data_IF_342663920642
#
_entry.id   IF_342663920642
#
_cell.length_a   1.000
_cell.length_b   1.000
_cell.length_c   1.000
_cell.angle_alpha   90.00
_cell.angle_beta   90.00
_cell.angle_gamma   90.00
#
_symmetry.space_group_name_H-M   'P 1'
#
loop_
_entity.id
_entity.type
_entity.pdbx_description
1 polymer ?
#
# COMPACT_ATOMS: atom_id res chain seq x y z
N UNK A 1 11.95 2.30 -8.16
CA UNK A 1 10.73 3.61 -7.22
C UNK A 1 9.03 4.11 -7.36
N UNK A 2 8.29 3.23 -6.92
CA UNK A 2 7.50 3.84 -7.15
C UNK A 2 6.70 5.68 -7.53
N UNK A 3 5.91 5.73 -8.39
CA UNK A 3 5.48 6.92 -8.51
C UNK A 3 5.30 7.96 -7.68
N UNK A 4 5.64 9.03 -7.04
CA UNK A 4 5.53 9.68 -6.12
C UNK A 4 3.89 9.62 -6.01
N UNK A 5 2.72 9.76 -4.86
CA UNK A 5 1.60 9.89 -5.28
C UNK A 5 0.44 10.90 -5.15
N UNK A 6 1.53 12.55 -4.94
CA UNK A 6 1.26 13.46 -5.17
C UNK A 6 2.57 14.25 -6.19
N UNK A 7 2.58 15.64 -7.13
CA UNK A 7 3.41 16.16 -7.15
C UNK A 7 3.59 17.53 -6.30
N UNK A 8 4.17 18.55 -6.56
CA UNK A 8 5.00 19.40 -6.11
C UNK A 8 3.75 20.51 -6.29
N UNK A 9 3.61 20.84 -7.33
CA UNK A 9 2.53 21.19 -7.99
C UNK A 9 1.20 21.24 -7.54
N UNK A 10 0.75 20.21 -7.20
CA UNK A 10 -0.62 19.75 -6.89
C UNK A 10 -0.54 20.12 -5.13
N UNK A 11 0.27 20.12 -4.48
CA UNK A 11 0.77 20.52 -2.95
C UNK A 11 0.80 22.23 -3.37
N UNK A 12 1.19 23.08 -3.97
CA UNK A 12 1.40 24.62 -4.53
C UNK A 12 0.18 24.50 -4.06
N UNK A 13 -1.19 23.94 -5.31
CA UNK A 13 -2.63 24.31 -5.05
C UNK A 13 -3.46 23.79 -4.19
N UNK A 14 -3.14 22.92 -3.78
CA UNK A 14 -3.49 22.58 -2.32
C UNK A 14 -3.30 23.55 -1.14
N UNK A 15 -2.51 24.35 -1.37
CA UNK A 15 -1.98 25.13 -0.60
C UNK A 15 -2.12 26.48 -0.62
N UNK A 16 -2.76 27.02 -2.01
CA UNK A 16 -3.07 28.26 -2.11
C UNK A 16 -1.82 29.29 -2.43
N UNK A 17 -0.26 28.47 -2.98
CA UNK A 17 0.23 29.50 -3.20
C UNK A 17 1.06 29.68 -4.30
N UNK A 18 1.20 31.07 -4.58
CA UNK A 18 1.44 31.36 -6.38
C UNK A 18 2.97 30.96 -6.09
N UNK A 19 4.25 30.24 -5.53
CA UNK A 19 5.20 30.00 -5.94
C UNK A 19 5.54 28.45 -4.34
N UNK A 20 6.07 27.54 -4.85
CA UNK A 20 6.63 26.37 -3.86
C UNK A 20 7.95 25.81 -3.91
N UNK A 21 9.07 25.69 -2.93
CA UNK A 21 10.19 25.42 -3.53
C UNK A 21 10.06 24.02 -3.93
N UNK A 22 10.01 23.22 -5.27
CA UNK A 22 9.98 22.26 -5.31
C UNK A 22 10.31 21.09 -4.71
N UNK A 23 11.59 20.94 -3.88
CA UNK A 23 12.10 20.25 -3.68
C UNK A 23 11.90 19.88 -1.90
N UNK A 24 12.15 20.91 -1.23
CA UNK A 24 10.92 20.84 -0.23
C UNK A 24 10.13 20.06 -0.38
N UNK A 25 9.12 20.30 -1.32
CA UNK A 25 7.63 20.09 -1.51
C UNK A 25 8.20 18.50 -1.31
N UNK A 26 8.68 18.44 -2.25
CA UNK A 26 9.06 16.24 -2.68
C UNK A 26 9.56 15.83 -1.50
N UNK A 27 10.22 16.16 -0.79
CA UNK A 27 10.80 16.10 0.71
C UNK A 27 9.44 15.58 1.73
N UNK A 28 8.53 16.80 1.52
CA UNK A 28 7.26 16.57 2.25
C UNK A 28 6.39 15.29 1.87
N UNK A 29 6.20 15.52 0.62
CA UNK A 29 5.15 14.71 -0.09
C UNK A 29 5.67 12.95 0.06
N UNK A 30 7.01 12.75 -0.03
CA UNK A 30 7.82 11.68 0.06
C UNK A 30 7.77 11.33 1.52
N UNK A 31 8.01 12.09 2.55
CA UNK A 31 7.85 12.24 4.09
C UNK A 31 5.86 11.22 4.59
N UNK A 32 5.24 11.79 4.04
CA UNK A 32 3.79 11.77 4.40
C UNK A 32 3.72 10.46 3.53
N UNK A 33 4.01 9.98 2.53
CA UNK A 33 3.99 8.65 1.88
C UNK A 33 4.49 7.50 3.00
N UNK A 34 5.57 7.83 3.58
CA UNK A 34 6.42 7.07 3.83
C UNK A 34 5.56 6.32 5.34
N UNK A 35 4.72 7.48 5.86
CA UNK A 35 3.49 7.37 6.95
C UNK A 35 2.75 6.64 7.14
N UNK A 36 2.14 6.99 5.88
CA UNK A 36 1.08 6.20 5.58
C UNK A 36 1.14 4.81 5.13
N UNK A 37 1.82 4.92 4.02
CA UNK A 37 2.54 3.54 4.16
C UNK A 37 2.45 2.55 5.21
N UNK A 38 3.51 3.05 6.12
CA UNK A 38 3.76 2.32 7.46
C UNK A 38 2.40 1.69 7.98
N UNK A 39 1.25 2.75 8.06
CA UNK A 39 -0.02 2.37 8.93
C UNK A 39 -1.04 1.43 8.10
N UNK A 40 -1.01 1.90 6.30
CA UNK A 40 -1.73 0.94 5.69
C UNK A 40 -1.55 -0.63 6.01
N UNK A 41 -0.93 -1.12 6.34
CA UNK A 41 -0.32 -2.49 6.35
C UNK A 41 -0.82 -3.75 4.83
N UNK A 42 -0.45 -2.89 4.16
CA UNK A 42 -0.97 -3.00 2.79
C UNK A 42 -0.29 -2.20 1.70
N UNK A 43 -0.30 -2.60 0.44
CA UNK A 43 0.40 -1.99 -0.96
C UNK A 43 -0.77 -1.77 -2.04
N UNK A 44 -0.45 -0.28 -2.03
CA UNK A 44 -1.30 0.37 -2.85
C UNK A 44 -1.16 0.31 -4.26
N UNK A 45 0.01 0.59 -3.97
CA UNK A 45 0.81 0.44 -5.68
C UNK A 45 0.76 -0.69 -6.35
N UNK A 46 0.49 -0.38 -7.39
CA UNK A 46 0.33 -2.13 -8.80
C UNK A 46 2.06 -3.28 -8.45
N UNK A 47 1.45 -4.28 -7.80
CA UNK A 47 2.43 -5.14 -8.01
C UNK A 47 1.86 -6.39 -8.82
N UNK A 48 3.00 -6.44 -9.83
CA UNK A 48 2.35 -7.65 -10.36
C UNK A 48 3.38 -9.29 -9.81
N UNK A 49 2.64 -10.15 -10.08
CA UNK A 49 3.29 -11.53 -9.68
C UNK A 49 3.72 -11.38 -8.32
N UNK A 50 3.12 -11.09 -7.31
CA UNK A 50 3.67 -11.02 -6.01
C UNK A 50 2.86 -12.70 -5.51
N UNK A 51 3.60 -13.05 -5.15
CA UNK A 51 3.57 -14.36 -4.19
C UNK A 51 2.99 -14.48 -2.92
N UNK A 52 1.69 -14.54 -2.59
CA UNK A 52 1.02 -14.64 -1.20
C UNK A 52 0.91 -16.17 -0.81
N UNK A 53 1.56 -15.99 0.46
CA UNK A 53 1.94 -17.57 1.25
C UNK A 53 0.51 -17.21 2.76
N UNK A 54 -1.06 -17.92 2.28
CA UNK A 54 -1.98 -18.36 3.66
C UNK A 54 -2.15 -19.34 3.93
N UNK A 55 -2.72 -19.60 5.18
CA UNK A 55 -2.74 -20.19 6.03
C UNK A 55 -4.23 -20.79 5.56
N UNK A 56 -4.67 -22.05 5.29
CA UNK A 56 -5.70 -22.71 4.90
C UNK A 56 -6.53 -22.56 6.47
N UNK A 57 -8.12 -22.19 6.22
CA UNK A 57 -8.92 -21.69 7.09
C UNK A 57 -9.66 -22.90 7.53
N UNK A 58 -10.08 -24.13 6.89
CA UNK A 58 -11.16 -25.02 6.99
C UNK A 58 -12.45 -24.38 6.54
N UNK A 59 -12.56 -23.39 5.58
CA UNK A 59 -13.56 -22.40 5.60
C UNK A 59 -13.60 -22.44 3.45
N UNK A 60 -14.20 -21.72 3.12
CA UNK A 60 -15.22 -21.68 1.26
C UNK A 60 -14.17 -20.23 0.62
N UNK A 61 -14.25 -19.60 1.90
CA UNK A 61 -13.93 -18.42 2.08
C UNK A 61 -12.35 -18.13 2.62
N UNK A 62 -11.49 -17.46 1.69
CA UNK A 62 -9.82 -16.80 2.39
C UNK A 62 -9.93 -15.56 1.92
N UNK A 63 -9.55 -14.80 2.69
CA UNK A 63 -9.38 -13.48 2.15
C UNK A 63 -7.85 -13.28 1.80
N UNK A 64 -7.28 -12.63 0.87
CA UNK A 64 -5.98 -11.79 0.49
C UNK A 64 -5.90 -10.60 0.95
N UNK A 65 -4.59 -10.32 1.61
CA UNK A 65 -3.82 -9.44 2.33
C UNK A 65 -3.65 -8.01 1.34
N UNK A 66 -3.67 -7.95 0.36
CA UNK A 66 -3.76 -6.60 -0.62
C UNK A 66 -4.86 -6.49 -1.91
N UNK A 67 -5.57 -5.40 -1.78
CA UNK A 67 -6.31 -4.75 -2.55
C UNK A 67 -6.15 -3.53 -3.23
N UNK A 68 -6.79 -3.79 -4.40
CA UNK A 68 -7.47 -4.52 -5.13
C UNK A 68 -6.87 -5.52 -5.86
N UNK A 69 -6.74 -6.64 -6.10
CA UNK A 69 -6.41 -7.88 -6.94
C UNK A 69 -6.73 -7.50 -8.17
N UNK A 70 -6.64 -7.49 -8.68
CA UNK A 70 -6.17 -7.42 -10.59
C UNK A 70 -6.43 -8.52 -11.67
N UNK A 71 -5.88 -9.14 -10.71
CA UNK A 71 -5.39 -10.62 -11.63
C UNK A 71 -4.84 -12.06 -10.70
N UNK A 72 -5.26 -13.07 -11.26
CA UNK A 72 -4.72 -14.22 -10.05
C UNK A 72 -4.68 -15.12 -10.79
N UNK A 73 -2.88 -15.44 -11.33
CA UNK A 73 -2.13 -16.25 -11.84
C UNK A 73 -2.17 -17.54 -11.69
N UNK A 74 -2.34 -17.89 -10.48
CA UNK A 74 -1.82 -19.96 -9.91
C UNK A 74 -2.50 -19.82 -8.30
N UNK A 75 -3.09 -20.61 -8.36
CA UNK A 75 -3.26 -20.93 -7.07
C UNK A 75 -2.58 -22.45 -6.13
N UNK A 76 -1.93 -22.75 -5.33
CA UNK A 76 -1.13 -24.26 -5.35
C UNK A 76 -2.13 -23.94 -3.84
N UNK A 77 -1.73 -25.62 -3.29
CA UNK A 77 -1.87 -25.93 -2.05
C UNK A 77 -1.29 -26.93 -1.66
N UNK A 78 -0.52 -26.94 -0.18
CA UNK A 78 0.72 -27.86 0.15
C UNK A 78 1.64 -27.60 -0.71
N UNK A 79 2.39 -26.76 -2.08
CA UNK A 79 2.66 -26.95 -3.04
C UNK A 79 2.41 -27.97 -3.99
N UNK A 80 1.70 -28.28 -4.30
CA UNK A 80 1.19 -29.22 -5.36
C UNK A 80 0.77 -28.41 -6.69
N UNK A 81 0.73 -28.94 -7.44
CA UNK A 81 -0.16 -28.61 -9.07
C UNK A 81 -1.25 -27.54 -8.70
N UNK A 82 -1.14 -26.38 -9.77
CA UNK A 82 -1.81 -24.93 -9.62
C UNK A 82 -2.92 -25.72 -9.49
N UNK A 83 -4.24 -24.99 -8.69
CA UNK A 83 -5.57 -25.46 -9.11
C UNK A 83 -6.21 -24.76 -10.67
N UNK A 84 -7.10 -25.62 -10.93
CA UNK A 84 -7.44 -25.06 -12.27
C UNK A 84 -8.69 -23.65 -12.02
N UNK A 85 -8.79 -23.18 -12.62
CA UNK A 85 -9.41 -22.04 -12.57
C UNK A 85 -10.53 -22.38 -12.12
N UNK A 86 -11.71 -23.46 -12.32
CA UNK A 86 -12.62 -23.53 -12.28
C UNK A 86 -13.30 -24.23 -10.81
N UNK A 87 -11.96 -24.54 -10.19
CA UNK A 87 -11.79 -24.88 -8.54
C UNK A 87 -11.94 -24.00 -7.77
N UNK A 88 -11.88 -22.64 -8.20
CA UNK A 88 -11.58 -21.17 -7.50
C UNK A 88 -12.41 -20.16 -8.08
N UNK A 89 -12.73 -19.20 -7.16
CA UNK A 89 -12.95 -17.90 -7.71
C UNK A 89 -12.76 -16.75 -7.08
N UNK A 90 -12.49 -16.11 -7.53
CA UNK A 90 -11.48 -14.50 -7.06
C UNK A 90 -12.56 -13.40 -7.32
N UNK A 91 -12.38 -12.51 -6.68
CA UNK A 91 -13.02 -11.02 -6.67
C UNK A 91 -11.89 -9.77 -6.59
N UNK A 92 -12.40 -8.66 -6.94
CA UNK A 92 -11.08 -7.74 -6.50
C UNK A 92 -11.26 -6.90 -5.16
N UNK A 93 -12.12 -7.43 -4.18
CA UNK A 93 -12.14 -7.65 -2.87
C UNK A 93 -11.59 -8.25 -2.09
N UNK A 94 -10.80 -9.12 -2.81
CA UNK A 94 -9.33 -10.22 -2.68
C UNK A 94 -10.16 -11.17 -1.58
N UNK A 95 -11.47 -11.48 -2.14
CA UNK A 95 -12.05 -12.59 -1.36
C UNK A 95 -11.52 -13.85 -2.37
N UNK A 96 -11.08 -14.96 -2.24
CA UNK A 96 -10.66 -16.26 -2.98
C UNK A 96 -11.81 -17.03 -2.02
N UNK A 97 -12.62 -17.97 -2.83
CA UNK A 97 -13.71 -18.95 -2.76
C UNK A 97 -13.08 -20.29 -3.84
N UNK A 98 -13.36 -21.08 -2.54
CA UNK A 98 -12.85 -22.27 -3.41
C UNK A 98 -14.23 -23.14 -4.03
N UNK A 99 -13.92 -23.42 -4.70
CA UNK A 99 -15.67 -23.88 -5.83
C UNK A 99 -15.41 -25.51 -5.46
N UNK A 100 -16.04 -26.55 -4.83
CA UNK A 100 -15.97 -27.93 -5.07
C UNK A 100 -15.69 -28.38 -3.18
N UNK A 101 -15.55 -27.68 -2.56
CA UNK A 101 -15.60 -27.62 -0.89
C UNK A 101 -14.85 -26.71 -0.11
N UNK A 102 -13.93 -26.76 0.99
CA UNK A 102 -13.56 -25.85 1.66
C UNK A 102 -11.52 -25.60 1.78
N UNK A 103 -11.44 -24.85 1.72
CA UNK A 103 -9.92 -24.97 1.76
C UNK A 103 -9.59 -25.44 2.67
N UNK A 104 -8.63 -26.11 2.75
CA UNK A 104 -7.81 -27.37 3.55
C UNK A 104 -7.54 -26.98 4.78
N UNK A 105 -7.69 -27.26 5.75
CA UNK A 105 -7.38 -26.79 7.45
C UNK A 105 -5.67 -26.23 7.47
N UNK A 106 -5.47 -25.64 8.19
CA UNK A 106 -3.67 -25.47 8.06
C UNK A 106 -2.72 -25.98 7.34
N UNK A 107 -3.55 -26.23 5.49
CA UNK A 107 -2.63 -26.33 4.60
C UNK A 107 -1.85 -24.57 4.02
N UNK A 108 -0.94 -24.55 3.05
CA UNK A 108 0.04 -23.48 2.94
C UNK A 108 -0.63 -23.34 1.45
N UNK A 109 -1.29 -22.01 1.27
CA UNK A 109 -2.32 -21.85 -0.14
C UNK A 109 -1.24 -20.69 -0.56
N UNK A 110 -0.61 -20.99 -1.81
CA UNK A 110 0.08 -20.15 -2.01
C UNK A 110 -0.43 -19.43 -3.58
N UNK A 111 -0.60 -18.43 -3.61
CA UNK A 111 -1.64 -17.36 -4.01
C UNK A 111 -0.43 -16.46 -5.33
N UNK A 112 -0.04 -17.01 -6.75
CA UNK A 112 0.38 -15.68 -7.56
C UNK A 112 -0.69 -15.11 -8.23
N UNK A 113 -0.70 -13.55 -7.53
CA UNK A 113 -1.65 -12.48 -7.92
C UNK A 113 -0.91 -10.92 -8.41
N UNK A 114 -1.74 -10.41 -8.96
CA UNK A 114 -1.59 -8.98 -9.67
C UNK A 114 -2.51 -8.16 -8.79
N UNK A 115 -1.98 -7.26 -8.11
CA UNK A 115 -2.64 -6.24 -6.54
C UNK A 115 -2.35 -4.53 -6.76
N UNK A 116 -3.00 -4.06 -6.48
CA UNK A 116 -2.70 -2.41 -5.95
C UNK A 116 -3.54 -1.94 -6.68
N UNK A 117 -2.70 -0.45 -7.02
CA UNK A 117 -3.49 0.68 -7.68
C UNK A 117 -2.40 0.81 -9.03
N UNK A 118 -2.95 0.88 -10.13
CA UNK A 118 -2.07 1.60 -11.19
C UNK A 118 -1.94 2.66 -11.32
N UNK A 119 -2.87 3.70 -10.90
CA UNK A 119 -2.83 5.07 -10.66
C UNK A 119 -3.62 5.14 -8.96
N UNK A 120 -2.74 5.85 -8.39
CA UNK A 120 -3.13 6.36 -6.76
C UNK A 120 -4.53 6.62 -6.54
N UNK A 121 -5.73 6.32 -5.91
CA UNK A 121 -6.52 6.48 -5.44
C UNK A 121 -6.98 7.89 -5.29
N UNK A 122 -7.56 8.72 -5.72
CA UNK A 122 -8.06 10.42 -5.77
C UNK A 122 -8.28 10.61 -3.87
N UNK A 123 -8.54 9.25 -3.47
CA UNK A 123 -8.54 9.80 -1.30
C UNK A 123 -7.48 9.86 -1.20
N UNK A 124 -6.46 8.78 -1.33
CA UNK A 124 -5.32 8.39 -0.66
C UNK A 124 -4.31 9.77 -1.02
N UNK A 125 -4.17 10.35 -2.15
CA UNK A 125 -3.44 11.69 -2.58
C UNK A 125 -4.25 12.48 -1.72
N UNK A 126 -4.83 12.71 -1.32
CA UNK A 126 -5.98 13.82 -1.02
C UNK A 126 -5.50 13.92 0.71
N UNK A 127 -5.16 12.40 1.59
CA UNK A 127 -5.12 12.48 2.77
C UNK A 127 -3.45 12.40 2.28
N UNK A 128 -2.66 12.53 1.47
CA UNK A 128 -1.07 12.64 1.26
C UNK A 128 -1.04 14.00 1.09
N UNK A 129 -1.69 14.95 0.47
CA UNK A 129 -1.39 16.29 0.27
C UNK A 129 -2.06 17.12 1.43
N UNK A 130 -2.60 16.60 2.40
CA UNK A 130 -3.40 17.00 3.43
C UNK A 130 -1.80 16.87 4.70
N UNK A 131 -1.48 15.53 4.43
CA UNK A 131 -0.43 15.71 5.69
C UNK A 131 0.79 15.86 4.93
N UNK A 132 1.07 16.33 4.24
CA UNK A 132 2.14 16.98 3.47
C UNK A 132 2.01 18.38 4.10
N UNK A 133 0.75 18.79 3.35
CA UNK A 133 0.92 20.36 3.72
C UNK A 133 0.49 20.96 5.03
N UNK A 134 0.20 19.97 6.22
CA UNK A 134 0.54 20.04 7.81
C UNK A 134 1.79 20.14 7.98
N UNK A 135 2.87 19.62 7.42
CA UNK A 135 4.19 19.28 7.56
C UNK A 135 4.80 20.28 7.25
N UNK A 136 4.16 21.21 6.07
CA UNK A 136 4.94 22.06 5.34
C UNK A 136 4.73 23.55 6.23
N UNK A 137 2.97 23.85 6.47
CA UNK A 137 2.72 24.80 7.44
C UNK A 137 3.57 24.85 8.73
N UNK A 138 3.65 23.49 9.46
CA UNK A 138 4.11 23.92 10.46
C UNK A 138 5.64 22.56 10.57
N UNK A 139 6.63 22.90 10.23
CA UNK A 139 7.64 21.93 10.14
C UNK A 139 7.91 22.25 11.96
N UNK A 140 7.95 20.76 12.05
CA UNK A 140 8.42 20.54 13.26
C UNK A 140 10.05 20.75 13.68
N UNK A 141 9.58 22.13 14.46
CA UNK A 141 11.07 22.94 15.17
C UNK A 141 11.71 21.58 15.44
N UNK A 142 12.58 20.97 15.00
CA UNK A 142 13.63 19.93 15.26
C UNK A 142 14.03 20.99 16.78
N UNK A 143 13.81 20.30 17.96
CA UNK A 143 14.10 20.46 18.92
C UNK A 143 16.20 21.04 18.74
N UNK A 144 16.21 21.85 18.65
CA UNK A 144 17.77 22.45 18.75
C UNK A 144 18.34 22.45 20.09
N UNK A 145 18.63 21.54 20.97
CA UNK A 145 19.37 21.60 21.86
C UNK A 145 20.67 22.00 21.74
N UNK A 146 20.49 23.69 22.04
CA UNK A 146 21.87 24.65 21.92
C UNK A 146 22.12 24.00 22.83
N UNK A 147 23.49 23.46 22.97
CA UNK A 147 24.62 23.19 23.41
C UNK A 147 25.91 24.31 24.04
N UNK A 148 25.03 25.40 24.69
CA UNK A 148 25.75 26.35 25.13
C UNK A 148 26.02 26.01 26.82
N UNK A 149 26.88 25.37 26.08
CA UNK A 149 27.78 25.04 27.70
C UNK A 149 29.30 25.85 27.67
N UNK A 150 28.72 26.79 28.85
CA UNK A 150 30.19 27.90 28.98
C UNK A 150 30.82 26.74 30.03
N UNK A 151 32.06 27.08 29.76
CA UNK A 151 33.06 26.31 30.53
C UNK A 151 34.23 27.60 30.33
N UNK A 152 34.36 28.53 31.59
CA UNK A 152 35.63 29.11 31.98
C UNK A 152 36.81 28.54 32.88
#
# INVERSE_FOLDING_TARGET
MASPWASPEELRAHLRLTVIDEEQAAEKIAAAETVIRAELRQSIDAVAGDAVDLVGNGRTIINLPHLPVTAVASVTVDGHAPLISTEYRWNRYGILTRLGGCWPLDAVITVLCDHGYALTPAPVKQVCLQVAGRAWVRPSTGYQRSLSGTGR
#
